data_IF_825624906601
#
_entry.id   IF_825624906601
#
_cell.length_a   1.000
_cell.length_b   1.000
_cell.length_c   1.000
_cell.angle_alpha   90.00
_cell.angle_beta   90.00
_cell.angle_gamma   90.00
#
_symmetry.space_group_name_H-M   'P 1'
#
loop_
_entity.id
_entity.type
_entity.pdbx_description
1 polymer ?
#
# COMPACT_ATOMS: atom_id res chain seq x y z
N UNK A 1 3.24 1.86 -27.55
CA UNK A 1 4.70 1.94 -25.84
C UNK A 1 5.28 2.76 -26.53
N UNK A 2 6.97 3.24 -26.93
CA UNK A 2 7.43 3.84 -27.94
C UNK A 2 7.49 4.95 -28.73
N UNK A 3 5.95 4.57 -29.55
CA UNK A 3 5.59 4.91 -30.77
C UNK A 3 3.90 6.26 -29.62
N UNK A 4 3.72 5.47 -28.70
CA UNK A 4 2.82 6.33 -28.12
C UNK A 4 3.40 7.80 -27.61
N UNK A 5 2.49 9.25 -27.98
CA UNK A 5 2.79 10.38 -27.85
C UNK A 5 3.03 9.76 -25.88
N UNK A 6 4.14 10.77 -25.76
CA UNK A 6 4.57 11.37 -24.51
C UNK A 6 3.60 12.53 -23.56
N UNK A 7 2.25 12.52 -22.98
CA UNK A 7 1.64 13.78 -22.24
C UNK A 7 2.27 14.71 -21.39
N UNK A 8 3.71 13.82 -20.35
CA UNK A 8 4.25 14.33 -19.74
C UNK A 8 5.76 15.21 -20.82
N UNK A 9 5.53 15.26 -21.71
CA UNK A 9 6.92 15.89 -23.14
C UNK A 9 5.87 15.90 -23.82
N UNK A 10 5.87 17.21 -24.18
CA UNK A 10 5.51 17.89 -25.06
C UNK A 10 5.96 17.56 -26.25
N UNK A 11 4.88 16.91 -27.37
CA UNK A 11 5.37 17.07 -29.00
C UNK A 11 6.49 15.66 -28.82
N UNK A 12 6.92 14.33 -27.91
CA UNK A 12 7.81 13.70 -27.78
C UNK A 12 6.82 12.26 -27.76
N UNK A 13 6.98 11.08 -28.19
CA UNK A 13 6.72 9.97 -27.63
C UNK A 13 7.50 9.33 -26.52
N UNK A 14 7.33 8.54 -25.89
CA UNK A 14 8.15 7.76 -24.89
C UNK A 14 9.05 7.51 -25.19
N UNK A 15 10.20 7.60 -24.45
CA UNK A 15 11.33 7.00 -24.75
C UNK A 15 11.96 6.32 -23.16
N UNK A 16 12.95 5.42 -23.51
CA UNK A 16 13.74 4.75 -23.01
C UNK A 16 14.51 5.55 -21.56
N UNK A 17 14.87 6.80 -21.83
CA UNK A 17 15.54 7.70 -20.90
C UNK A 17 14.73 8.17 -20.70
N UNK A 18 13.26 8.78 -20.33
CA UNK A 18 12.05 9.03 -19.81
C UNK A 18 11.92 7.92 -18.62
N UNK A 19 11.85 6.93 -19.45
CA UNK A 19 11.17 5.82 -18.21
C UNK A 19 12.57 5.70 -17.22
N UNK A 20 13.50 5.48 -17.69
CA UNK A 20 14.85 5.38 -16.63
C UNK A 20 15.08 6.70 -15.99
N UNK A 21 14.68 7.73 -15.83
CA UNK A 21 14.18 9.06 -15.48
C UNK A 21 13.20 9.24 -14.27
N UNK A 22 12.09 8.30 -14.71
CA UNK A 22 10.97 8.09 -14.02
C UNK A 22 11.41 7.28 -12.82
N UNK A 23 11.64 6.15 -13.13
CA UNK A 23 12.41 5.05 -12.61
C UNK A 23 13.59 5.10 -11.36
N UNK A 24 14.28 6.21 -11.43
CA UNK A 24 15.05 6.99 -10.69
C UNK A 24 14.52 7.45 -9.59
N UNK A 25 13.42 8.52 -10.22
CA UNK A 25 12.70 9.33 -9.03
C UNK A 25 12.08 8.71 -8.18
N UNK A 26 11.31 7.79 -8.76
CA UNK A 26 10.64 6.67 -7.81
C UNK A 26 11.52 5.91 -6.98
N UNK A 27 13.30 5.42 -7.40
CA UNK A 27 13.91 5.05 -6.10
C UNK A 27 14.06 6.43 -5.38
N UNK A 28 14.82 6.86 -5.80
CA UNK A 28 15.15 8.54 -5.08
C UNK A 28 14.21 8.90 -3.79
N UNK A 29 12.96 8.57 -4.06
CA UNK A 29 11.67 8.93 -3.46
C UNK A 29 11.40 7.87 -2.45
N UNK A 30 11.22 6.56 -3.05
CA UNK A 30 11.02 5.22 -2.04
C UNK A 30 12.19 5.51 -0.79
N UNK A 31 13.42 5.47 -1.53
CA UNK A 31 14.51 5.69 -0.25
C UNK A 31 14.76 6.80 0.83
N UNK A 32 14.65 8.40 0.36
CA UNK A 32 14.78 9.60 0.67
C UNK A 32 13.47 9.58 1.74
N UNK A 33 12.31 9.94 1.02
CA UNK A 33 11.14 10.69 1.46
C UNK A 33 10.18 10.03 1.41
N UNK A 34 10.00 9.05 1.15
CA UNK A 34 8.52 7.97 1.34
C UNK A 34 8.60 7.88 3.24
N UNK A 35 9.82 6.99 3.59
CA UNK A 35 9.62 6.59 4.78
C UNK A 35 9.47 7.73 5.98
N UNK A 36 10.08 8.68 5.77
CA UNK A 36 9.83 9.55 6.67
C UNK A 36 8.54 10.65 6.84
N UNK A 37 7.99 10.66 5.54
CA UNK A 37 6.79 11.68 5.85
C UNK A 37 5.51 10.33 5.77
N UNK A 38 6.19 9.00 5.36
CA UNK A 38 4.94 8.23 5.63
C UNK A 38 4.51 7.85 7.35
N UNK A 39 5.93 7.66 8.53
CA UNK A 39 5.83 7.71 9.79
C UNK A 39 5.04 8.95 10.28
N UNK A 40 5.67 10.15 9.47
CA UNK A 40 5.32 11.13 10.46
C UNK A 40 3.46 11.17 10.04
N UNK A 41 2.91 11.14 8.83
CA UNK A 41 1.59 10.41 8.00
C UNK A 41 0.84 9.68 8.96
N UNK A 42 1.27 8.27 9.33
CA UNK A 42 1.30 7.30 10.18
C UNK A 42 0.64 8.25 11.57
N UNK A 43 2.14 8.60 12.51
CA UNK A 43 1.66 9.38 13.76
C UNK A 43 0.45 10.42 13.75
N UNK A 44 0.51 11.05 12.58
CA UNK A 44 -0.83 12.22 12.64
C UNK A 44 -2.20 11.13 12.20
N UNK A 45 -1.63 10.55 11.52
CA UNK A 45 -3.44 9.86 11.41
C UNK A 45 -3.83 8.80 12.70
N UNK A 46 -3.01 8.14 13.14
CA UNK A 46 -3.60 7.57 14.38
C UNK A 46 -4.08 8.73 15.74
N UNK A 47 -3.14 9.59 15.70
CA UNK A 47 -3.89 10.59 16.28
C UNK A 47 -5.53 11.11 16.42
N UNK A 48 -5.53 11.08 15.03
CA UNK A 48 -6.96 11.31 14.36
C UNK A 48 -8.04 10.48 14.84
N UNK A 49 -7.60 9.17 15.20
CA UNK A 49 -8.57 8.08 15.05
C UNK A 49 -8.17 7.91 16.75
N UNK A 50 -7.48 7.96 17.67
CA UNK A 50 -7.59 8.29 18.87
C UNK A 50 -8.29 9.20 19.49
N UNK A 51 -8.47 10.50 18.58
CA UNK A 51 -9.29 11.46 19.03
C UNK A 51 -10.83 11.15 19.38
N UNK A 52 -11.16 10.47 17.66
CA UNK A 52 -12.63 10.28 17.26
C UNK A 52 -12.80 8.85 18.23
N UNK A 53 -11.72 7.86 18.47
CA UNK A 53 -12.07 7.02 19.54
C UNK A 53 -12.49 7.65 21.18
N UNK A 54 -11.21 8.62 21.33
CA UNK A 54 -11.97 9.28 22.52
C UNK A 54 -13.38 10.03 22.64
N UNK A 55 -13.63 10.56 21.44
CA UNK A 55 -15.16 11.14 21.49
C UNK A 55 -16.35 10.34 21.77
N UNK A 56 -15.81 9.23 20.75
CA UNK A 56 -17.11 8.60 20.73
C UNK A 56 -17.12 7.42 22.66
N UNK A 57 -15.89 7.69 23.30
CA UNK A 57 -16.13 6.89 24.15
C UNK A 57 -17.01 8.13 25.09
N UNK A 58 -16.47 9.05 25.29
CA UNK A 58 -16.82 10.52 25.86
C UNK A 58 -18.50 10.21 25.63
N UNK A 59 -19.25 10.72 24.21
CA UNK A 59 -20.75 10.34 23.95
C UNK A 59 -21.24 9.09 24.50
N UNK A 60 -20.88 7.87 24.27
CA UNK A 60 -20.88 6.75 24.87
C UNK A 60 -21.23 6.75 26.83
N UNK A 61 -20.21 7.36 27.31
CA UNK A 61 -20.46 7.66 28.65
C UNK A 61 -21.90 8.64 29.02
N UNK A 62 -21.78 9.76 28.51
CA UNK A 62 -22.83 10.36 28.48
C UNK A 62 -24.12 10.42 28.07
N UNK A 63 -24.44 9.59 26.79
CA UNK A 63 -25.74 8.65 26.46
C UNK A 63 -26.26 7.78 28.03
N UNK A 64 -24.67 6.56 28.56
CA UNK A 64 -25.27 5.90 29.56
C UNK A 64 -25.41 6.78 31.17
N UNK A 65 -24.63 7.84 31.22
CA UNK A 65 -25.40 8.98 32.21
C UNK A 65 -26.93 9.11 32.23
N UNK A 66 -26.84 9.13 30.81
CA UNK A 66 -28.56 10.05 30.54
C UNK A 66 -29.92 9.12 30.72
N UNK A 67 -29.00 7.79 30.35
CA UNK A 67 -30.26 6.37 30.32
C UNK A 67 -29.93 5.72 32.26
N UNK A 68 -29.16 6.42 33.12
CA UNK A 68 -29.22 5.51 33.83
C UNK A 68 -29.74 6.60 35.31
N UNK A 69 -30.16 5.74 36.13
CA UNK A 69 -30.90 6.18 37.03
C UNK A 69 -30.37 7.01 37.94
N UNK A 70 -30.76 7.88 39.58
CA UNK A 70 -30.33 8.71 40.02
C UNK A 70 -29.43 8.57 41.04
N UNK A 71 -28.42 7.41 41.06
CA UNK A 71 -27.95 6.95 42.08
C UNK A 71 -26.79 6.52 41.78
N UNK A 72 -25.89 7.39 40.29
CA UNK A 72 -24.14 7.41 39.98
C UNK A 72 -23.85 8.46 41.05
N UNK A 73 -22.56 8.20 41.53
CA UNK A 73 -22.21 9.44 42.17
C UNK A 73 -21.73 10.26 41.27
N UNK A 74 -22.67 11.91 41.30
CA UNK A 74 -22.63 12.87 40.24
C UNK A 74 -20.85 13.31 40.58
N UNK A 75 -20.77 13.50 41.54
CA UNK A 75 -19.33 14.14 41.65
C UNK A 75 -18.00 13.08 40.84
N UNK A 76 -18.14 11.40 41.18
CA UNK A 76 -17.07 10.98 40.21
C UNK A 76 -17.52 11.30 38.75
N UNK A 77 -18.77 11.18 38.02
CA UNK A 77 -18.86 11.46 36.47
C UNK A 77 -18.49 13.15 36.22
N UNK A 78 -18.64 14.20 36.98
CA UNK A 78 -18.32 15.10 36.26
C UNK A 78 -16.74 14.86 36.51
N UNK A 79 -15.84 14.94 37.56
CA UNK A 79 -14.78 14.48 37.37
C UNK A 79 -13.83 13.57 36.16
N UNK A 80 -14.33 12.31 35.97
CA UNK A 80 -14.41 12.19 34.48
C UNK A 80 -14.32 12.69 33.60
N UNK A 81 -15.53 13.49 33.20
CA UNK A 81 -15.82 14.43 32.43
C UNK A 81 -14.37 15.38 32.36
N UNK A 82 -13.90 16.05 33.47
CA UNK A 82 -13.18 16.47 33.30
C UNK A 82 -11.72 16.41 33.00
N UNK A 83 -11.87 15.06 32.63
CA UNK A 83 -10.19 14.72 32.55
C UNK A 83 -10.13 13.84 31.16
N UNK A 84 -11.48 13.60 30.85
CA UNK A 84 -11.48 13.54 29.86
C UNK A 84 -11.53 14.74 28.12
N UNK A 85 -11.85 16.00 28.88
CA UNK A 85 -11.77 17.17 28.32
C UNK A 85 -10.44 17.67 28.40
N UNK A 86 -9.92 17.85 29.56
CA UNK A 86 -7.97 18.10 29.75
C UNK A 86 -7.03 16.94 28.99
N UNK A 87 -7.64 15.58 28.32
CA UNK A 87 -6.90 14.88 27.99
C UNK A 87 -7.50 15.30 26.40
N UNK A 88 -8.36 16.02 26.22
CA UNK A 88 -8.59 16.49 24.83
C UNK A 88 -8.21 17.53 24.46
N UNK A 89 -7.60 18.10 25.17
CA UNK A 89 -6.99 19.46 25.41
C UNK A 89 -5.55 19.05 24.78
N UNK A 90 -4.92 18.44 25.61
CA UNK A 90 -3.66 18.15 25.79
C UNK A 90 -3.35 17.79 24.23
N UNK A 91 -4.57 16.92 23.62
CA UNK A 91 -4.69 15.83 22.53
C UNK A 91 -4.39 17.20 21.46
N UNK A 92 -5.09 17.99 21.38
CA UNK A 92 -5.56 19.87 20.16
C UNK A 92 -4.31 20.65 20.64
N UNK A 93 -3.13 20.10 21.37
CA UNK A 93 -2.16 21.07 21.32
C UNK A 93 -0.53 20.00 20.82
N UNK A 94 -0.63 18.67 21.69
CA UNK A 94 -0.15 18.27 20.65
C UNK A 94 -0.03 17.63 18.71
N UNK A 95 -0.97 18.50 18.06
CA UNK A 95 -1.63 18.63 16.85
C UNK A 95 -0.83 20.05 16.24
N UNK A 96 -1.07 21.10 17.03
CA UNK A 96 -0.14 22.27 16.87
C UNK A 96 1.38 22.08 16.74
N UNK A 97 1.95 21.19 17.97
CA UNK A 97 3.15 20.66 17.60
C UNK A 97 3.98 19.71 16.20
N UNK A 98 2.81 18.51 16.09
CA UNK A 98 3.48 17.90 15.03
C UNK A 98 3.16 18.65 13.67
N UNK A 99 2.42 19.69 13.06
CA UNK A 99 2.12 20.21 12.23
C UNK A 99 1.30 19.53 11.23
N UNK A 100 1.42 20.23 9.89
CA UNK A 100 0.31 19.83 8.55
C UNK A 100 1.08 18.65 8.20
N UNK A 101 1.04 17.31 7.96
CA UNK A 101 1.12 16.81 6.88
C UNK A 101 0.10 16.43 6.03
N UNK A 102 -0.54 16.97 6.17
CA UNK A 102 -2.09 16.56 4.93
C UNK A 102 -2.70 17.92 4.21
N UNK A 103 -1.64 18.94 4.49
CA UNK A 103 -1.81 20.57 3.55
C UNK A 103 -2.52 19.51 2.15
N UNK A 104 -3.68 20.17 1.34
CA UNK A 104 -3.96 19.81 0.34
C UNK A 104 -3.38 21.20 -0.90
N UNK A 105 -3.18 22.03 -0.38
CA UNK A 105 -1.90 23.48 -1.06
C UNK A 105 -1.22 23.62 0.07
N UNK A 106 -0.23 24.07 -0.13
CA UNK A 106 1.01 24.72 0.85
C UNK A 106 0.66 26.29 0.61
N UNK A 107 -0.01 26.96 -0.52
CA UNK A 107 -0.50 27.86 -0.46
C UNK A 107 -1.78 28.05 -0.12
N UNK A 108 -2.66 27.52 0.27
CA UNK A 108 -4.18 27.65 0.78
C UNK A 108 -4.53 27.74 2.41
N UNK A 109 -5.49 28.53 2.47
CA UNK A 109 -5.51 28.79 4.25
C UNK A 109 -5.41 27.38 4.81
N UNK A 110 -5.24 27.07 5.84
CA UNK A 110 -5.20 26.19 6.46
C UNK A 110 -6.84 25.86 7.32
N UNK A 111 -6.88 24.56 6.83
CA UNK A 111 -8.51 23.85 7.22
C UNK A 111 -8.10 22.71 8.04
N UNK A 112 -7.65 22.50 9.40
CA UNK A 112 -7.86 21.79 10.60
C UNK A 112 -8.79 20.20 9.97
N UNK A 113 -10.31 20.78 9.95
CA UNK A 113 -10.83 19.95 9.59
C UNK A 113 -10.86 19.06 8.35
N UNK A 114 -10.12 19.95 7.43
CA UNK A 114 -10.45 18.79 6.11
C UNK A 114 -8.91 17.98 6.47
N UNK A 115 -7.80 18.77 7.27
CA UNK A 115 -7.04 17.83 7.17
C UNK A 115 -7.37 16.34 8.01
N UNK A 116 -7.81 16.59 9.24
CA UNK A 116 -7.90 15.67 10.64
C UNK A 116 -8.95 14.25 8.92
N UNK A 117 -10.15 14.40 8.36
CA UNK A 117 -11.09 14.06 7.70
C UNK A 117 -10.01 13.42 6.22
N UNK A 118 -8.65 13.87 5.82
CA UNK A 118 -8.24 13.38 5.01
C UNK A 118 -7.14 12.30 5.50
N UNK A 119 -6.79 12.71 7.33
CA UNK A 119 -5.56 11.93 7.89
C UNK A 119 -6.62 10.79 8.29
N UNK A 120 -7.63 10.19 8.23
CA UNK A 120 -8.46 9.20 8.47
C UNK A 120 -9.00 8.38 7.38
N UNK A 121 -9.15 9.24 6.48
CA UNK A 121 -9.30 9.14 5.21
C UNK A 121 -7.93 7.64 4.66
N UNK A 122 -6.79 8.38 4.80
CA UNK A 122 -5.56 7.98 4.35
C UNK A 122 -5.17 6.71 5.50
N UNK A 123 -5.60 6.74 6.87
CA UNK A 123 -5.29 5.99 7.34
C UNK A 123 -6.44 4.29 7.19
N UNK A 124 -7.63 4.60 6.94
CA UNK A 124 -8.45 3.27 6.56
C UNK A 124 -8.01 3.09 5.11
N UNK A 125 -8.03 3.93 4.22
CA UNK A 125 -7.15 3.52 3.05
C UNK A 125 -5.49 2.53 3.08
N UNK A 126 -5.03 2.87 3.98
CA UNK A 126 -3.19 2.02 4.44
C UNK A 126 -4.03 1.13 5.10
N UNK A 127 -5.02 0.86 5.49
CA UNK A 127 -4.96 -0.33 6.72
C UNK A 127 -5.91 -1.26 5.06
N UNK A 128 -6.89 -1.22 4.24
CA UNK A 128 -7.01 -1.29 3.57
C UNK A 128 -6.49 -2.25 2.27
N UNK A 129 -5.03 -1.74 2.63
CA UNK A 129 -4.30 -1.96 1.37
C UNK A 129 -3.10 -2.35 2.32
N UNK A 130 -3.17 -2.86 3.18
CA UNK A 130 -2.45 -3.94 4.19
C UNK A 130 -2.96 -4.92 3.83
N UNK A 131 -4.25 -5.18 4.25
CA UNK A 131 -5.38 -6.30 3.75
C UNK A 131 -5.52 -6.85 2.21
N UNK A 132 -5.21 -5.74 1.65
CA UNK A 132 -4.97 -6.59 0.04
C UNK A 132 -3.84 -7.28 -0.22
N UNK A 133 -2.86 -6.53 0.18
CA UNK A 133 -1.30 -7.18 0.36
C UNK A 133 -1.44 -8.34 0.81
N UNK A 134 -2.28 -8.72 1.75
CA UNK A 134 -2.08 -9.88 2.52
C UNK A 134 -2.96 -10.70 1.99
N UNK A 135 -4.15 -10.56 1.55
CA UNK A 135 -4.92 -11.19 1.14
C UNK A 135 -4.33 -11.87 -1.00
N UNK A 136 -3.39 -11.27 -1.05
CA UNK A 136 -2.83 -11.30 -2.64
C UNK A 136 -1.53 -12.10 -2.08
N UNK A 137 -1.23 -12.39 -0.80
CA UNK A 137 -0.24 -13.09 -0.54
C UNK A 137 -0.35 -14.39 -0.75
N UNK A 138 -1.77 -14.31 0.26
CA UNK A 138 -2.06 -15.95 0.64
C UNK A 138 -2.70 -16.25 -0.41
N UNK A 139 -3.62 -15.97 -1.66
CA UNK A 139 -3.91 -16.54 -2.83
C UNK A 139 -2.65 -16.69 -3.82
N UNK A 140 -1.61 -16.39 -3.53
CA UNK A 140 -0.27 -16.52 -4.00
C UNK A 140 0.12 -17.89 -4.67
N UNK A 141 -0.07 -18.73 -3.37
CA UNK A 141 0.25 -20.42 -4.27
C UNK A 141 -0.75 -21.11 -5.05
N UNK A 142 -2.33 -20.16 -4.83
CA UNK A 142 -3.57 -20.62 -5.51
C UNK A 142 -3.00 -20.20 -6.77
N UNK A 143 -2.30 -19.06 -7.31
CA UNK A 143 -2.18 -18.34 -8.37
C UNK A 143 -1.08 -19.40 -9.43
N UNK A 144 -0.19 -19.27 -8.85
CA UNK A 144 1.46 -20.00 -8.72
C UNK A 144 0.88 -21.99 -9.06
N UNK A 145 0.37 -22.32 -8.78
CA UNK A 145 -0.45 -23.62 -9.34
C UNK A 145 -0.72 -23.47 -10.24
N UNK A 146 -1.28 -22.63 -10.96
CA UNK A 146 -2.13 -22.99 -12.27
C UNK A 146 -1.10 -22.29 -13.12
N UNK A 147 -0.33 -21.42 -12.78
CA UNK A 147 0.84 -20.83 -14.01
C UNK A 147 1.77 -22.08 -14.02
N UNK A 148 2.20 -22.86 -12.73
CA UNK A 148 3.27 -23.97 -13.19
C UNK A 148 2.88 -25.46 -13.57
N UNK A 149 1.45 -25.54 -13.52
CA UNK A 149 0.96 -26.49 -13.26
C UNK A 149 1.19 -27.99 -12.04
N UNK A 150 1.74 -27.04 -11.02
CA UNK A 150 2.01 -27.64 -10.03
C UNK A 150 0.33 -28.04 -8.83
N UNK A 151 0.26 -29.40 -8.75
CA UNK A 151 -0.98 -29.52 -8.02
C UNK A 151 -0.61 -29.14 -6.24
N UNK A 152 -1.61 -28.21 -6.29
CA UNK A 152 -1.79 -27.78 -5.01
C UNK A 152 -2.56 -29.01 -4.14
N UNK A 153 -2.27 -29.49 -3.41
CA UNK A 153 -3.21 -30.51 -2.66
C UNK A 153 -4.20 -29.80 -1.86
N UNK A 154 -4.81 -30.88 -1.70
CA UNK A 154 -6.64 -30.26 -1.30
C UNK A 154 -6.69 -29.24 0.08
N UNK A 155 -5.69 -30.23 0.97
CA UNK A 155 -5.61 -29.75 2.55
C UNK A 155 -4.76 -28.46 2.18
N UNK A 156 -4.24 -27.80 1.46
CA UNK A 156 -3.59 -26.73 1.63
C UNK A 156 -4.56 -25.40 0.76
N UNK A 157 -5.10 -26.06 -0.23
CA UNK A 157 -6.28 -24.82 -0.46
C UNK A 157 -7.47 -25.15 0.40
N UNK A 158 -7.73 -25.57 1.09
CA UNK A 158 -8.42 -25.37 2.43
C UNK A 158 -8.20 -24.61 2.92
N UNK A 159 -6.71 -24.86 3.68
CA UNK A 159 -6.49 -24.35 4.79
C UNK A 159 -6.05 -22.43 4.03
N UNK A 160 -5.96 -22.38 3.47
CA UNK A 160 -6.15 -21.05 2.54
C UNK A 160 -7.66 -20.25 2.26
N UNK A 161 -8.46 -20.96 2.13
CA UNK A 161 -10.24 -20.93 1.92
C UNK A 161 -10.51 -20.40 3.33
N UNK A 162 -9.80 -21.37 4.65
CA UNK A 162 -9.86 -21.33 6.01
C UNK A 162 -9.61 -19.55 6.16
N UNK A 163 -8.75 -20.19 5.80
CA UNK A 163 -7.75 -18.50 6.43
C UNK A 163 -8.59 -17.42 5.84
N UNK A 164 -9.03 -17.11 4.80
CA UNK A 164 -9.54 -16.03 3.83
C UNK A 164 -11.39 -16.11 4.50
N UNK A 165 -11.54 -16.82 4.77
CA UNK A 165 -12.92 -16.55 5.95
C UNK A 165 -13.07 -16.50 7.12
N UNK A 166 -11.75 -16.48 7.95
CA UNK A 166 -11.59 -16.31 8.91
C UNK A 166 -11.73 -14.79 9.47
N UNK A 167 -10.97 -13.73 7.74
CA UNK A 167 -10.64 -12.26 8.04
C UNK A 167 -11.64 -12.21 7.79
N UNK A 168 -12.62 -12.54 6.82
CA UNK A 168 -13.78 -11.76 5.59
C UNK A 168 -14.75 -10.85 6.34
N UNK A 169 -14.96 -11.07 7.95
CA UNK A 169 -15.68 -10.11 8.67
C UNK A 169 -14.74 -8.98 8.82
N UNK A 170 -13.42 -8.75 9.40
CA UNK A 170 -12.90 -7.82 9.89
C UNK A 170 -12.33 -7.21 8.55
N UNK A 171 -12.06 -7.47 7.06
CA UNK A 171 -12.30 -7.02 5.86
C UNK A 171 -12.87 -6.19 5.86
N UNK A 172 -14.27 -6.26 5.92
CA UNK A 172 -15.97 -5.99 5.34
C UNK A 172 -16.06 -4.84 6.69
N UNK A 173 -15.57 -4.77 7.73
CA UNK A 173 -15.54 -3.95 8.48
C UNK A 173 -14.49 -2.58 8.41
N UNK A 174 -13.02 -3.09 7.84
CA UNK A 174 -12.39 -1.65 7.21
C UNK A 174 -12.74 -1.40 6.19
N UNK A 175 -13.26 -2.48 4.72
CA UNK A 175 -14.11 -1.88 3.33
C UNK A 175 -15.05 -0.93 4.06
N UNK A 176 -16.12 -1.28 4.92
CA UNK A 176 -17.09 0.33 5.39
C UNK A 176 -16.45 1.16 6.55
N UNK A 177 -15.50 1.29 6.84
CA UNK A 177 -14.78 2.32 7.74
C UNK A 177 -14.40 3.67 6.55
N UNK A 178 -13.52 2.23 5.55
CA UNK A 178 -13.14 3.31 3.98
C UNK A 178 -14.22 4.03 3.68
N UNK A 179 -15.06 3.32 3.09
CA UNK A 179 -16.36 4.20 2.67
C UNK A 179 -16.98 4.88 3.18
N UNK A 180 -17.19 4.77 4.45
CA UNK A 180 -17.91 5.88 5.07
C UNK A 180 -16.87 6.90 5.37
N UNK A 181 -15.60 6.82 5.90
CA UNK A 181 -14.52 8.15 5.77
C UNK A 181 -14.51 9.02 3.97
N UNK A 182 -14.38 8.23 3.15
CA UNK A 182 -14.30 8.42 1.74
C UNK A 182 -15.56 9.18 1.57
N UNK A 183 -17.02 9.26 2.24
CA UNK A 183 -18.26 9.30 1.80
C UNK A 183 -18.67 10.90 2.47
N UNK A 184 -18.00 10.86 3.73
CA UNK A 184 -17.87 12.01 4.66
C UNK A 184 -16.73 13.02 3.74
N UNK A 185 -15.57 12.60 3.76
CA UNK A 185 -14.76 13.47 2.98
C UNK A 185 -15.06 14.54 1.63
N UNK A 186 -15.75 13.44 0.92
CA UNK A 186 -16.24 13.89 -0.53
C UNK A 186 -17.36 15.33 0.17
N UNK A 187 -18.05 14.69 0.87
CA UNK A 187 -19.17 14.98 0.98
C UNK A 187 -18.96 16.91 1.47
N UNK A 188 -17.97 16.84 2.09
CA UNK A 188 -17.94 18.04 2.72
C UNK A 188 -16.90 18.95 1.91
N UNK A 189 -15.81 18.32 0.93
CA UNK A 189 -14.77 18.98 0.36
C UNK A 189 -14.55 19.05 -0.88
N UNK A 190 -15.42 17.67 -1.33
CA UNK A 190 -15.55 17.92 -3.13
C UNK A 190 -16.83 16.87 -3.76
N UNK A 191 -18.01 17.58 -3.28
CA UNK A 191 -19.46 16.71 -3.40
C UNK A 191 -19.42 16.85 -5.13
N UNK A 192 -19.03 17.62 -5.84
CA UNK A 192 -18.97 16.88 -7.19
C UNK A 192 -18.14 15.80 -7.55
N UNK A 193 -17.37 15.03 -6.82
CA UNK A 193 -16.76 13.87 -6.95
C UNK A 193 -17.71 12.86 -6.40
N UNK A 194 -18.57 12.88 -5.55
CA UNK A 194 -19.22 12.10 -4.45
C UNK A 194 -20.03 11.13 -5.72
N UNK A 195 -21.13 11.97 -6.76
CA UNK A 195 -21.43 10.85 -7.59
C UNK A 195 -20.68 9.82 -8.74
N UNK A 196 -19.04 9.67 -9.01
CA UNK A 196 -18.84 9.11 -9.79
C UNK A 196 -18.65 8.11 -9.51
N UNK A 197 -18.85 7.35 -10.50
CA UNK A 197 -18.37 5.60 -10.36
C UNK A 197 -18.09 5.10 -9.43
N UNK A 198 -16.39 5.73 -9.77
CA UNK A 198 -15.31 5.17 -9.07
C UNK A 198 -15.28 5.59 -7.51
N UNK A 199 -15.83 6.05 -6.90
CA UNK A 199 -16.14 6.28 -5.43
C UNK A 199 -17.51 6.32 -5.09
N UNK A 200 -18.11 5.27 -5.76
CA UNK A 200 -19.16 4.17 -5.44
C UNK A 200 -18.46 3.34 -4.31
N UNK A 201 -19.34 2.80 -2.84
CA UNK A 201 -19.18 2.05 -1.94
C UNK A 201 -18.23 0.47 -2.70
N UNK A 202 -17.43 0.01 -2.36
CA UNK A 202 -17.03 -1.26 -2.69
C UNK A 202 -17.24 -2.57 -1.48
N UNK A 203 -17.72 -3.68 -2.34
CA UNK A 203 -18.21 -4.71 -1.50
C UNK A 203 -16.69 -5.62 -1.29
N UNK A 204 -16.99 -6.31 -0.70
CA UNK A 204 -15.93 -7.46 -0.01
C UNK A 204 -15.59 -8.08 -1.70
N UNK A 205 -16.33 -8.75 -2.44
CA UNK A 205 -16.32 -9.15 -3.67
C UNK A 205 -15.34 -8.33 -4.87
N UNK A 206 -15.63 -7.30 -4.85
CA UNK A 206 -15.09 -6.70 -5.61
C UNK A 206 -13.49 -6.08 -5.11
N UNK A 207 -13.31 -5.70 -3.82
CA UNK A 207 -12.04 -5.75 -3.16
C UNK A 207 -11.11 -7.24 -3.49
N UNK A 208 -11.72 -8.18 -3.39
CA UNK A 208 -10.79 -9.38 -3.91
C UNK A 208 -10.32 -9.82 -5.19
N UNK A 209 -10.99 -8.77 -5.84
CA UNK A 209 -10.73 -8.68 -7.55
C UNK A 209 -9.51 -7.60 -7.78
N UNK A 210 -9.90 -7.09 -6.88
CA UNK A 210 -8.66 -5.68 -7.02
C UNK A 210 -7.30 -6.10 -7.01
N UNK A 211 -6.33 -5.55 -8.07
CA UNK A 211 -5.05 -5.97 -8.43
C UNK A 211 -4.38 -4.87 -7.66
N UNK A 212 -3.20 -5.35 -6.94
CA UNK A 212 -2.43 -4.27 -6.44
C UNK A 212 -1.58 -2.86 -7.31
N UNK A 213 -1.99 -3.13 -8.68
CA UNK A 213 -1.87 -2.01 -9.77
C UNK A 213 -2.87 -1.32 -10.24
N UNK A 214 -3.65 -1.89 -9.44
CA UNK A 214 -4.57 -0.90 -9.62
C UNK A 214 -4.77 0.70 -9.53
N UNK A 215 -5.32 1.39 -10.04
CA UNK A 215 -5.13 3.06 -9.91
C UNK A 215 -6.09 3.13 -8.89
N UNK A 216 -6.81 2.69 -8.42
CA UNK A 216 -7.53 2.51 -7.26
C UNK A 216 -6.68 2.85 -6.02
N UNK A 217 -5.31 1.99 -6.31
CA UNK A 217 -4.03 2.06 -5.17
C UNK A 217 -3.38 3.62 -4.95
N UNK A 218 -3.63 4.26 -6.42
CA UNK A 218 -2.83 5.58 -7.00
C UNK A 218 -3.49 6.78 -6.52
N UNK A 219 -4.71 7.01 -6.36
CA UNK A 219 -5.65 8.14 -6.16
C UNK A 219 -4.42 8.89 -5.23
N UNK A 220 -4.50 10.16 -5.40
CA UNK A 220 -3.62 11.61 -4.78
C UNK A 220 -3.60 11.09 -3.40
N UNK A 221 -4.73 10.85 -2.85
CA UNK A 221 -4.81 10.30 -1.79
C UNK A 221 -3.70 9.44 -1.03
N UNK A 222 -3.35 8.64 -1.48
CA UNK A 222 -2.30 7.45 -1.27
C UNK A 222 -0.80 8.08 -1.65
N UNK A 223 -0.83 8.47 -2.68
CA UNK A 223 0.43 8.77 -3.11
C UNK A 223 0.97 10.48 -2.80
N UNK A 224 1.80 9.67 -2.28
CA UNK A 224 2.64 11.23 -1.38
C UNK A 224 3.71 11.59 -2.52
N UNK A 225 3.67 11.13 -3.93
CA UNK A 225 3.98 12.25 -5.30
C UNK A 225 3.22 12.19 -6.05
N UNK A 226 2.93 13.28 -6.97
CA UNK A 226 2.34 14.08 -7.76
C UNK A 226 2.71 13.39 -9.23
N UNK A 227 3.59 12.69 -9.19
CA UNK A 227 4.97 12.41 -10.38
C UNK A 227 4.52 11.65 -11.86
N UNK A 228 4.54 11.50 -12.72
CA UNK A 228 4.43 10.07 -13.80
C UNK A 228 4.40 9.30 -13.73
N UNK A 229 5.33 9.09 -12.83
CA UNK A 229 5.35 7.49 -12.26
C UNK A 229 4.68 7.08 -11.36
N UNK A 230 3.93 8.04 -10.35
CA UNK A 230 3.06 7.80 -9.26
C UNK A 230 1.29 7.38 -9.96
N UNK A 231 0.85 8.32 -10.55
CA UNK A 231 -0.07 8.71 -11.13
C UNK A 231 -0.54 7.42 -12.20
N UNK A 232 0.77 8.27 -13.47
CA UNK A 232 0.04 7.74 -15.11
C UNK A 232 0.46 5.93 -15.16
N UNK A 233 -1.22 4.97 -15.24
CA UNK A 233 -0.63 3.82 -15.63
C UNK A 233 0.30 2.98 -16.92
N UNK A 234 0.50 4.09 -17.93
CA UNK A 234 1.27 3.83 -18.76
C UNK A 234 2.76 4.12 -18.26
N UNK A 235 3.35 5.12 -17.66
CA UNK A 235 4.45 5.42 -17.42
C UNK A 235 4.73 4.31 -16.63
N UNK A 236 3.78 3.70 -15.53
CA UNK A 236 4.36 2.80 -14.82
C UNK A 236 4.50 0.99 -15.55
N UNK A 237 3.65 0.66 -16.30
CA UNK A 237 4.08 -0.46 -17.73
C UNK A 237 4.76 0.17 -18.26
N UNK A 238 5.15 0.75 -18.76
CA UNK A 238 6.66 1.46 -19.41
C UNK A 238 8.14 1.24 -18.15
N UNK A 239 7.89 1.62 -17.34
CA UNK A 239 9.23 1.63 -16.57
C UNK A 239 9.25 0.26 -16.22
N UNK A 240 7.88 -0.98 -16.17
CA UNK A 240 8.52 -2.47 -15.86
C UNK A 240 8.61 -3.31 -16.80
N UNK A 241 8.16 -2.63 -18.27
CA UNK A 241 8.74 -3.07 -19.54
C UNK A 241 10.61 -2.98 -19.50
N UNK A 242 10.87 -2.16 -19.20
CA UNK A 242 12.36 -1.81 -18.81
C UNK A 242 13.01 -2.32 -18.35
N UNK A 243 12.15 -2.66 -17.20
CA UNK A 243 13.32 -3.38 -15.86
C UNK A 243 12.90 -5.12 -16.26
N UNK A 244 12.02 -5.46 -16.81
CA UNK A 244 12.33 -6.74 -17.34
C UNK A 244 12.83 -6.91 -18.67
N UNK A 245 13.41 -5.92 -19.36
CA UNK A 245 14.23 -6.23 -20.47
C UNK A 245 15.45 -5.94 -20.04
N UNK A 246 15.80 -5.41 -18.76
CA UNK A 246 17.60 -4.85 -18.45
C UNK A 246 17.30 -6.62 -17.33
N UNK A 247 16.44 -6.67 -16.74
CA UNK A 247 16.38 -8.23 -16.36
C UNK A 247 16.95 -9.41 -17.40
N UNK A 248 16.30 -9.78 -18.30
CA UNK A 248 16.54 -10.66 -19.51
C UNK A 248 18.12 -10.26 -19.86
N UNK A 249 18.31 -9.35 -20.02
CA UNK A 249 19.61 -9.11 -20.27
C UNK A 249 21.11 -9.44 -19.35
N UNK A 250 20.84 -9.10 -18.19
CA UNK A 250 21.41 -9.93 -17.27
C UNK A 250 21.49 -11.32 -17.03
N UNK A 251 20.55 -12.17 -17.21
CA UNK A 251 20.53 -13.37 -17.27
C UNK A 251 20.66 -13.49 -18.55
N UNK A 252 21.13 -13.66 -19.36
CA UNK A 252 22.23 -13.55 -20.99
C UNK A 252 23.15 -13.83 -20.97
N UNK A 253 23.59 -12.68 -19.54
CA UNK A 253 24.78 -12.94 -19.26
C UNK A 253 25.25 -13.51 -18.59
N UNK A 254 24.62 -14.15 -17.05
CA UNK A 254 24.41 -14.90 -16.63
C UNK A 254 24.89 -16.47 -17.26
N UNK A 255 24.17 -16.90 -17.49
CA UNK A 255 23.75 -17.86 -18.37
C UNK A 255 25.11 -18.61 -19.52
N UNK A 256 25.68 -17.11 -20.14
CA UNK A 256 27.13 -17.44 -20.58
C UNK A 256 27.95 -17.36 -19.83
N UNK A 257 27.73 -16.97 -18.70
CA UNK A 257 28.84 -17.45 -17.99
C UNK A 257 29.08 -18.73 -17.07
N UNK A 258 27.74 -19.46 -16.93
CA UNK A 258 27.41 -20.68 -16.44
C UNK A 258 27.85 -21.68 -17.33
N UNK A 259 27.40 -21.37 -18.72
CA UNK A 259 28.06 -22.13 -20.34
C UNK A 259 29.59 -22.07 -19.85
N UNK A 260 30.20 -21.23 -19.99
CA UNK A 260 31.70 -21.40 -20.35
C UNK A 260 32.29 -22.07 -18.58
N UNK A 261 31.83 -21.67 -17.62
CA UNK A 261 32.48 -22.47 -16.49
C UNK A 261 32.27 -23.99 -16.30
N UNK A 262 31.20 -25.00 -16.74
CA UNK A 262 30.23 -25.93 -17.30
C UNK A 262 31.16 -26.77 -18.48
N UNK A 263 31.87 -25.88 -19.20
CA UNK A 263 32.16 -25.98 -20.45
C UNK A 263 34.24 -26.27 -20.10
N UNK A 264 34.87 -25.36 -18.87
CA UNK A 264 35.83 -25.46 -17.99
C UNK A 264 36.00 -26.70 -17.47
N UNK A 265 34.90 -26.85 -16.72
CA UNK A 265 34.49 -28.24 -15.87
C UNK A 265 34.59 -29.49 -16.63
N UNK A 266 34.32 -29.49 -17.67
CA UNK A 266 33.81 -30.71 -18.62
C UNK A 266 35.83 -30.93 -19.09
N UNK A 267 36.34 -29.87 -19.60
CA UNK A 267 37.23 -29.79 -20.38
C UNK A 267 38.33 -30.58 -19.76
N UNK A 268 38.79 -29.49 -17.84
CA UNK A 268 39.21 -30.14 -16.72
C UNK A 268 38.91 -31.45 -16.18
N UNK A 269 37.87 -32.16 -16.54
CA UNK A 269 37.63 -33.79 -15.97
C UNK A 269 37.95 -34.22 -17.22
N UNK A 270 37.77 -34.41 -18.30
CA UNK A 270 38.06 -34.88 -19.76
C UNK A 270 39.90 -35.29 -19.18
N UNK A 271 40.87 -33.82 -18.79
CA UNK A 271 42.34 -33.95 -18.46
C UNK A 271 42.47 -35.16 -17.79
N UNK A 272 41.85 -34.94 -16.49
CA UNK A 272 42.40 -36.07 -15.28
C UNK A 272 41.69 -37.18 -15.58
N UNK A 273 40.69 -37.57 -16.27
CA UNK A 273 40.27 -38.65 -16.89
C UNK A 273 41.47 -39.34 -17.63
N UNK A 274 42.21 -38.53 -18.29
CA UNK A 274 43.14 -39.00 -19.56
C UNK A 274 44.39 -39.36 -18.83
N UNK A 275 44.55 -38.24 -18.40
CA UNK A 275 46.08 -38.50 -17.05
C UNK A 275 45.73 -39.91 -16.62
N UNK A 276 44.53 -40.50 -15.86
CA UNK A 276 45.01 -41.59 -14.79
C UNK A 276 44.78 -42.59 -16.13
N UNK A 277 44.13 -43.12 -17.15
CA UNK A 277 44.22 -43.74 -18.24
C UNK A 277 45.55 -43.93 -18.56
N UNK A 278 46.36 -43.37 -18.95
CA UNK A 278 47.96 -43.04 -19.28
C UNK A 278 48.54 -43.53 -17.87
N UNK A 279 48.26 -43.34 -17.18
CA UNK A 279 49.11 -43.89 -15.91
C UNK A 279 48.41 -45.39 -15.64
N UNK A 280 47.53 -46.04 -16.08
CA UNK A 280 47.03 -47.33 -16.43
C UNK A 280 47.59 -48.03 -17.08
N UNK A 281 47.95 -47.64 -18.33
CA UNK A 281 47.71 -48.49 -19.94
C UNK A 281 49.92 -48.17 -19.69
N UNK A 282 50.44 -47.19 -18.93
CA UNK A 282 51.74 -46.79 -19.59
C UNK A 282 52.65 -47.29 -18.22
N UNK A 283 51.99 -47.44 -17.20
CA UNK A 283 52.52 -47.78 -15.37
C UNK A 283 53.05 -48.94 -15.51
#
# INVERSE_FOLDING_TARGET
>A
MLKDQNPHESGKCFTEDFFRAQWKRQRDFEINRNQTDRLKKEEQAQFFERGEALKSLAESFMASLASSSPTSDPTHALSMLQEIEDLQKKQNEEIQRLGSHFAVDEEAERNPEQEKRLALLWSAKSALYKYAVQIQGEMQPLRDSKSHGERLGTVLKEKIFEALGRRKNTVTRVIKTFCDRRTDYLKNHAPDQLSLPENKAITYNEFTELKLDDPFWNDAYLCLSKDPWAVDPTVRTGIHALLRLDRANEEMIQLRNELRRCLAWGIHYRKQLKLRIDQCVFG
#
